data_IF_202514014800
#
_entry.id   IF_202514014800
#
_cell.length_a   1.000
_cell.length_b   1.000
_cell.length_c   1.000
_cell.angle_alpha   90.00
_cell.angle_beta   90.00
_cell.angle_gamma   90.00
#
_symmetry.space_group_name_H-M   'P 1'
#
loop_
_entity.id
_entity.type
_entity.pdbx_description
1 polymer ?
#
# COMPACT_ATOMS: atom_id res chain seq x y z
N UNK A 1 17.84 -10.25 17.98
CA UNK A 1 17.11 -10.23 16.71
C UNK A 1 17.66 -11.26 15.84
N UNK A 2 16.58 -12.42 15.47
CA UNK A 2 16.44 -13.09 15.20
C UNK A 2 15.43 -13.40 13.41
N UNK A 3 16.06 -14.41 13.00
CA UNK A 3 15.53 -14.34 11.65
C UNK A 3 14.80 -15.15 11.28
N UNK A 4 14.53 -16.66 12.41
CA UNK A 4 14.36 -18.14 12.23
C UNK A 4 13.22 -18.15 13.76
N UNK A 5 11.98 -17.17 13.84
CA UNK A 5 11.10 -17.43 14.70
C UNK A 5 10.19 -17.92 13.79
N UNK A 6 9.30 -18.92 14.90
CA UNK A 6 8.37 -20.29 13.89
C UNK A 6 7.23 -20.19 14.99
N UNK A 7 6.43 -19.96 14.52
CA UNK A 7 5.36 -20.60 14.97
C UNK A 7 4.78 -21.88 14.89
N UNK A 8 3.66 -22.40 15.87
CA UNK A 8 3.25 -24.06 15.75
C UNK A 8 1.78 -23.70 15.55
N UNK A 9 1.59 -24.01 14.33
CA UNK A 9 0.04 -24.16 13.80
C UNK A 9 -0.42 -25.88 14.40
N UNK A 10 -1.65 -25.62 14.73
CA UNK A 10 -2.59 -27.27 15.04
C UNK A 10 -4.09 -27.07 14.07
N UNK A 11 -4.60 -28.21 13.99
CA UNK A 11 -5.58 -28.22 13.61
C UNK A 11 -6.48 -28.70 14.92
N UNK A 12 -6.54 -29.16 15.61
CA UNK A 12 -7.58 -29.93 16.61
C UNK A 12 -6.28 -29.95 17.88
N UNK A 13 -7.14 -29.73 19.44
CA UNK A 13 -6.70 -29.70 20.62
C UNK A 13 -7.33 -31.17 21.66
N UNK A 14 -6.61 -31.76 21.77
CA UNK A 14 -7.00 -32.80 22.64
C UNK A 14 -7.35 -32.53 24.31
N UNK A 15 -8.26 -32.70 25.05
CA UNK A 15 -8.26 -32.15 26.27
C UNK A 15 -8.63 -33.56 27.21
N UNK A 16 -7.38 -33.97 27.25
CA UNK A 16 -7.36 -34.82 28.50
C UNK A 16 -7.34 -34.05 30.29
N UNK A 17 -6.29 -34.76 30.81
CA UNK A 17 -5.80 -34.35 32.25
C UNK A 17 -4.56 -32.77 31.88
N UNK A 18 -4.29 -33.34 30.56
CA UNK A 18 -3.10 -31.87 29.97
C UNK A 18 -3.27 -31.42 28.51
N UNK A 19 -3.69 -30.61 28.30
CA UNK A 19 -4.01 -30.23 26.43
C UNK A 19 -2.77 -31.01 25.42
N UNK A 20 -3.69 -31.76 24.83
CA UNK A 20 -2.32 -31.94 23.36
C UNK A 20 -3.11 -31.33 22.49
N UNK A 21 -1.47 -30.75 21.97
CA UNK A 21 -1.91 -30.03 19.94
C UNK A 21 -2.09 -31.49 19.13
N UNK A 22 -2.67 -31.43 18.55
CA UNK A 22 -2.78 -32.59 17.18
C UNK A 22 -2.75 -32.16 16.42
N UNK A 23 -2.07 -32.20 15.27
CA UNK A 23 -1.45 -32.03 13.94
C UNK A 23 -0.46 -31.28 13.70
N UNK A 24 0.06 -30.90 14.56
CA UNK A 24 0.99 -29.38 14.42
C UNK A 24 2.28 -29.22 13.39
N UNK A 25 1.60 -28.35 12.61
CA UNK A 25 2.88 -27.98 11.85
C UNK A 25 4.04 -26.29 12.12
N UNK A 26 4.85 -26.83 11.72
CA UNK A 26 6.00 -25.42 12.19
C UNK A 26 5.85 -24.30 11.00
N UNK A 27 5.31 -23.33 11.13
CA UNK A 27 5.30 -21.80 10.48
C UNK A 27 6.53 -20.82 10.45
N UNK A 28 6.84 -20.02 9.25
CA UNK A 28 7.51 -19.36 9.47
C UNK A 28 7.05 -18.10 10.45
N UNK A 29 7.80 -17.62 11.47
CA UNK A 29 6.32 -16.64 12.21
C UNK A 29 5.58 -15.43 11.01
N UNK A 30 6.94 -14.54 10.70
CA UNK A 30 6.79 -13.35 10.24
C UNK A 30 5.51 -13.35 8.91
N UNK A 31 6.36 -14.29 8.01
CA UNK A 31 4.88 -14.64 7.02
C UNK A 31 3.65 -14.70 7.22
N UNK A 32 3.76 -15.57 8.29
CA UNK A 32 2.41 -16.32 8.55
C UNK A 32 1.27 -15.24 8.97
N UNK A 33 1.92 -15.08 10.49
CA UNK A 33 1.46 -13.33 10.99
C UNK A 33 0.80 -12.11 10.08
N UNK A 34 2.01 -11.84 9.48
CA UNK A 34 1.54 -10.76 7.90
C UNK A 34 0.49 -11.14 6.77
N UNK A 35 0.22 -12.45 6.60
CA UNK A 35 -0.28 -12.94 5.65
C UNK A 35 -2.10 -13.58 6.44
N UNK A 36 -2.00 -13.90 7.41
CA UNK A 36 -3.16 -14.97 8.07
C UNK A 36 -3.80 -13.70 9.12
N UNK A 37 -3.33 -12.92 9.76
CA UNK A 37 -3.07 -12.41 11.19
C UNK A 37 -5.23 -11.12 10.25
N UNK A 38 -5.70 -11.37 11.36
CA UNK A 38 -7.08 -10.53 11.67
C UNK A 38 -6.96 -9.20 11.76
N UNK A 39 -5.96 -8.55 12.54
CA UNK A 39 -6.04 -6.99 12.55
C UNK A 39 -4.19 -7.17 12.87
N UNK A 40 -3.77 -6.03 12.09
CA UNK A 40 -2.16 -6.08 11.85
C UNK A 40 -2.20 -4.05 12.05
N UNK A 41 -1.78 -3.50 13.45
CA UNK A 41 -1.20 -2.20 13.63
C UNK A 41 -0.19 -1.98 13.69
N UNK A 42 0.27 -0.50 13.06
CA UNK A 42 1.24 -0.64 13.01
C UNK A 42 2.09 1.36 13.82
N UNK A 43 3.30 0.99 13.76
CA UNK A 43 3.39 2.21 14.51
C UNK A 43 4.10 3.93 12.90
N UNK A 44 3.90 4.82 13.49
CA UNK A 44 4.24 5.72 12.33
C UNK A 44 5.29 5.86 11.32
N UNK A 45 6.53 4.67 12.11
CA UNK A 45 7.23 4.75 11.04
C UNK A 45 7.39 3.25 10.61
N UNK A 46 6.40 2.62 10.57
CA UNK A 46 6.20 1.27 10.42
C UNK A 46 7.27 0.29 11.15
N UNK A 47 7.72 0.33 11.66
CA UNK A 47 8.99 -0.45 11.91
C UNK A 47 8.61 -1.04 13.42
N UNK A 48 7.37 -1.02 14.25
CA UNK A 48 6.76 -1.54 14.97
C UNK A 48 5.45 -1.83 14.75
N UNK A 49 5.18 -3.66 14.73
CA UNK A 49 3.96 -3.50 14.65
C UNK A 49 3.51 -4.57 15.56
N UNK A 50 1.98 -4.42 15.91
CA UNK A 50 1.07 -5.41 16.74
C UNK A 50 0.01 -6.10 15.54
N UNK A 51 0.08 -7.47 15.95
CA UNK A 51 -0.65 -8.55 15.39
C UNK A 51 -1.81 -8.84 16.17
N UNK A 52 -3.06 -9.52 15.82
CA UNK A 52 -4.33 -9.78 17.13
C UNK A 52 -4.06 -8.77 18.14
N UNK A 53 -3.52 -7.64 18.27
CA UNK A 53 -3.94 -6.73 19.66
C UNK A 53 -2.91 -8.08 21.03
N UNK A 54 -2.24 -9.16 20.37
CA UNK A 54 -1.56 -9.47 21.60
C UNK A 54 0.27 -10.29 21.20
N UNK A 55 0.60 -9.81 19.74
CA UNK A 55 2.16 -9.79 19.31
C UNK A 55 2.57 -9.21 18.62
N UNK A 56 3.55 -8.73 19.29
CA UNK A 56 4.27 -7.43 19.06
C UNK A 56 5.90 -7.92 18.11
N UNK A 57 5.61 -7.08 16.81
CA UNK A 57 6.93 -7.54 16.19
C UNK A 57 7.97 -6.17 15.86
N UNK A 58 9.50 -6.38 16.08
CA UNK A 58 10.04 -5.15 16.27
C UNK A 58 10.81 -5.69 14.38
N UNK A 59 10.89 -4.86 13.84
CA UNK A 59 11.90 -4.43 13.11
C UNK A 59 13.06 -3.20 12.80
N UNK A 60 14.29 -3.82 13.09
CA UNK A 60 15.34 -2.44 13.16
C UNK A 60 15.29 -1.58 11.98
N UNK A 61 14.69 -1.44 10.76
CA UNK A 61 14.99 -1.39 9.39
C UNK A 61 13.46 -0.68 8.97
N UNK A 62 13.13 0.75 9.32
CA UNK A 62 12.34 1.10 8.82
C UNK A 62 11.38 0.94 7.29
N UNK A 63 12.69 1.32 6.52
CA UNK A 63 12.75 1.40 4.70
C UNK A 63 12.50 -0.76 4.41
N UNK A 64 12.97 -1.25 4.95
CA UNK A 64 12.58 -3.11 5.02
C UNK A 64 11.44 -3.22 5.77
N UNK A 65 10.47 -2.92 6.73
CA UNK A 65 9.10 -2.84 7.42
C UNK A 65 8.38 -2.15 6.75
N UNK A 66 8.71 -1.39 5.59
CA UNK A 66 7.70 -0.80 5.11
C UNK A 66 7.61 -1.72 3.31
N UNK A 67 8.57 -1.97 2.75
CA UNK A 67 8.41 -3.00 1.93
C UNK A 67 7.62 -4.02 1.99
N UNK A 68 8.28 -4.88 3.52
CA UNK A 68 7.45 -6.16 3.94
C UNK A 68 5.83 -5.88 4.09
N UNK A 69 5.94 -4.49 5.00
CA UNK A 69 3.92 -4.08 4.81
C UNK A 69 3.56 -3.85 3.68
N UNK A 70 3.96 -3.18 2.57
CA UNK A 70 3.77 -3.19 1.06
C UNK A 70 3.64 -4.53 0.52
N UNK A 71 4.22 -5.48 0.55
CA UNK A 71 4.21 -6.46 -0.61
C UNK A 71 2.97 -7.10 0.16
N UNK A 72 2.92 -7.63 1.93
CA UNK A 72 2.19 -7.95 2.82
C UNK A 72 0.18 -7.73 2.18
N UNK A 73 0.67 -6.28 2.66
CA UNK A 73 -0.96 -5.80 1.83
C UNK A 73 -1.13 -6.37 0.54
N UNK A 74 -0.02 -5.83 -0.94
CA UNK A 74 -0.34 -6.51 -1.77
C UNK A 74 -0.84 -7.60 -1.96
N UNK A 75 -0.57 -8.75 -1.50
CA UNK A 75 -0.60 -9.73 -1.39
C UNK A 75 -1.79 -10.35 -0.60
N UNK A 76 -2.11 -9.39 0.35
CA UNK A 76 -3.53 -10.10 0.72
C UNK A 76 -4.54 -9.61 -0.05
N UNK A 77 -4.43 -8.28 -0.75
CA UNK A 77 -5.41 -7.71 -1.54
C UNK A 77 -5.44 -8.48 -3.03
N UNK A 78 -4.44 -9.05 -3.20
CA UNK A 78 -4.73 -9.91 -4.66
C UNK A 78 -5.25 -11.40 -3.76
N UNK A 79 -4.71 -11.83 -2.96
CA UNK A 79 -5.52 -13.02 -2.76
C UNK A 79 -6.89 -12.69 -2.40
N UNK A 80 -7.60 -11.93 -1.30
CA UNK A 80 -9.16 -11.11 -1.64
C UNK A 80 -9.76 -11.34 -2.96
N UNK A 81 -9.22 -10.78 -3.88
CA UNK A 81 -9.59 -10.12 -5.15
C UNK A 81 -10.02 -11.77 -5.85
N UNK A 82 -8.93 -12.97 -6.00
CA UNK A 82 -9.06 -14.09 -6.36
C UNK A 82 -10.19 -14.63 -5.67
N UNK A 83 -9.83 -15.01 -4.68
CA UNK A 83 -11.10 -15.58 -3.46
C UNK A 83 -12.60 -14.74 -3.73
N UNK A 84 -12.71 -13.38 -3.90
CA UNK A 84 -13.74 -13.35 -4.39
C UNK A 84 -14.14 -13.51 -5.81
N UNK A 85 -13.18 -13.81 -6.99
CA UNK A 85 -13.17 -14.18 -8.53
C UNK A 85 -13.76 -15.50 -8.36
N UNK A 86 -13.20 -16.52 -7.32
CA UNK A 86 -13.22 -17.93 -7.69
C UNK A 86 -14.78 -18.08 -6.81
N UNK A 87 -15.64 -17.54 -5.68
CA UNK A 87 -16.52 -17.20 -5.55
C UNK A 87 -17.69 -17.49 -6.24
N UNK A 88 -17.15 -16.38 -7.14
CA UNK A 88 -18.30 -15.56 -8.27
C UNK A 88 -18.17 -16.18 -9.64
N UNK A 89 -17.02 -17.00 -9.82
CA UNK A 89 -17.05 -17.61 -11.31
C UNK A 89 -15.85 -18.60 -11.02
N UNK A 90 -16.77 -20.21 -11.24
CA UNK A 90 -16.31 -21.44 -11.46
C UNK A 90 -15.22 -21.98 -12.10
N UNK A 91 -13.79 -21.89 -11.95
CA UNK A 91 -12.54 -22.38 -12.67
C UNK A 91 -12.47 -21.57 -13.71
N UNK A 92 -11.27 -20.74 -14.05
CA UNK A 92 -10.86 -20.04 -14.72
C UNK A 92 -10.20 -18.71 -14.59
N UNK A 93 -9.23 -18.37 -13.53
CA UNK A 93 -8.36 -17.47 -13.33
C UNK A 93 -6.76 -18.05 -13.05
N UNK A 94 -5.93 -17.90 -13.97
CA UNK A 94 -4.01 -17.83 -13.69
C UNK A 94 -4.12 -17.29 -12.33
N UNK A 95 -2.74 -18.13 -11.43
CA UNK A 95 -2.34 -17.34 -10.35
C UNK A 95 -1.35 -16.07 -10.47
N UNK A 96 -1.64 -15.38 -9.74
CA UNK A 96 -0.78 -14.06 -9.66
C UNK A 96 0.82 -14.91 -10.11
N UNK A 97 1.43 -14.21 -10.69
CA UNK A 97 2.63 -14.19 -10.62
C UNK A 97 3.56 -13.98 -9.71
N UNK A 98 3.72 -14.94 -9.01
CA UNK A 98 4.32 -15.35 -7.66
C UNK A 98 5.24 -13.64 -6.90
N UNK A 99 4.72 -12.54 -6.05
CA UNK A 99 5.02 -11.99 -5.36
C UNK A 99 5.69 -13.39 -4.29
N UNK A 100 6.97 -14.10 -4.55
CA UNK A 100 7.16 -14.81 -3.40
C UNK A 100 7.66 -13.60 -2.26
N UNK A 101 6.83 -13.33 -0.67
CA UNK A 101 7.58 -13.34 0.39
C UNK A 101 8.53 -14.04 0.74
N UNK A 102 9.74 -13.57 0.27
CA UNK A 102 10.87 -14.14 0.26
C UNK A 102 11.91 -12.93 1.53
N UNK A 103 11.09 -11.92 1.91
CA UNK A 103 12.17 -11.09 2.89
C UNK A 103 12.26 -11.51 4.09
N UNK A 104 13.74 -12.53 4.13
CA UNK A 104 14.52 -12.68 5.46
C UNK A 104 15.10 -11.13 5.88
N UNK A 105 13.94 -10.98 6.90
CA UNK A 105 14.53 -9.27 7.57
C UNK A 105 14.69 -10.10 9.21
N UNK A 106 15.76 -9.72 9.84
CA UNK A 106 15.85 -10.04 11.30
C UNK A 106 15.06 -9.08 11.82
N UNK A 107 14.04 -9.51 12.46
CA UNK A 107 13.15 -8.68 13.64
C UNK A 107 13.11 -9.30 14.95
N UNK A 108 12.47 -8.93 16.03
CA UNK A 108 12.16 -9.28 17.09
C UNK A 108 10.69 -9.80 16.95
N UNK A 109 10.52 -11.05 18.25
CA UNK A 109 9.14 -11.03 18.57
C UNK A 109 8.70 -11.28 19.78
N UNK A 110 7.45 -10.28 20.56
CA UNK A 110 7.84 -10.31 21.94
C UNK A 110 6.01 -10.44 21.87
N UNK A 111 5.26 -11.31 22.65
CA UNK A 111 4.39 -11.85 23.29
C UNK A 111 3.78 -10.57 24.64
N UNK A 112 3.44 -9.79 24.07
CA UNK A 112 2.72 -8.54 24.83
C UNK A 112 2.15 -9.28 26.24
N UNK A 113 2.06 -8.53 27.15
CA UNK A 113 1.75 -8.80 28.95
C UNK A 113 0.37 -7.60 28.50
N UNK A 114 -0.72 -8.32 29.55
CA UNK A 114 -1.59 -7.63 29.93
C UNK A 114 -1.91 -5.93 30.02
N UNK A 115 -0.22 -5.49 30.87
CA UNK A 115 -0.03 -4.29 31.33
C UNK A 115 0.01 -3.15 30.01
N UNK A 116 1.04 -3.94 29.14
CA UNK A 116 1.53 -3.30 27.53
C UNK A 116 0.37 -3.87 26.96
N UNK A 117 -0.64 -4.26 26.62
CA UNK A 117 -1.76 -4.40 26.12
C UNK A 117 -2.68 -2.81 26.42
N UNK A 118 -2.77 -2.20 27.65
CA UNK A 118 -3.49 -1.18 28.30
C UNK A 118 -2.35 -0.16 28.12
N UNK A 119 -1.21 0.14 27.57
CA UNK A 119 -0.70 1.10 27.35
C UNK A 119 -0.14 0.78 25.74
N UNK A 120 -0.60 -0.15 24.99
CA UNK A 120 -0.90 0.06 23.35
C UNK A 120 -1.48 1.49 23.14
N UNK A 121 -2.32 1.62 23.13
CA UNK A 121 -3.21 2.58 22.83
C UNK A 121 -3.49 3.94 23.49
N UNK A 122 -2.69 4.32 24.15
CA UNK A 122 -2.53 5.93 24.73
C UNK A 122 -2.14 6.96 24.08
N UNK A 123 -3.13 7.85 23.76
CA UNK A 123 -3.18 9.60 22.92
C UNK A 123 -2.28 10.20 23.71
N UNK A 124 -1.61 11.05 23.14
CA UNK A 124 -0.85 12.12 23.92
C UNK A 124 -1.83 12.31 25.09
N UNK A 125 -0.93 12.20 26.93
CA UNK A 125 -2.17 12.48 27.50
C UNK A 125 -1.10 14.16 28.30
N UNK A 126 -1.66 14.98 27.04
CA UNK A 126 -1.40 16.28 27.97
C UNK A 126 -2.18 16.72 29.39
N UNK A 127 -1.19 17.04 30.28
CA UNK A 127 -1.58 16.74 31.58
C UNK A 127 -2.91 18.21 31.83
N UNK A 128 -3.46 17.11 32.88
CA UNK A 128 -4.89 17.76 33.49
C UNK A 128 -5.80 17.30 32.71
N UNK A 129 -7.07 16.57 32.86
CA UNK A 129 -8.21 16.57 32.84
C UNK A 129 -9.00 16.51 31.94
N UNK A 130 -9.32 16.02 30.89
CA UNK A 130 -10.94 15.48 30.27
C UNK A 130 -11.33 14.46 30.55
N UNK A 131 -12.65 14.55 30.60
CA UNK A 131 -13.32 13.33 30.90
C UNK A 131 -13.33 12.02 29.64
N UNK A 132 -13.27 10.66 30.11
CA UNK A 132 -13.33 9.91 29.25
C UNK A 132 -14.23 9.85 28.43
N UNK A 133 -14.37 10.28 27.18
CA UNK A 133 -14.91 10.73 26.42
C UNK A 133 -14.48 10.32 24.74
N UNK A 134 -15.43 9.72 24.18
CA UNK A 134 -15.60 8.66 23.10
C UNK A 134 -14.53 8.54 22.61
N UNK A 135 -13.86 7.27 22.98
CA UNK A 135 -12.97 5.90 22.28
C UNK A 135 -13.11 5.59 21.05
N UNK A 136 -12.94 6.78 19.82
CA UNK A 136 -13.04 6.95 18.65
C UNK A 136 -11.61 7.52 18.25
N UNK A 137 -10.32 7.57 19.02
CA UNK A 137 -8.88 7.49 18.25
C UNK A 137 -9.52 6.78 16.92
N UNK A 138 -8.74 7.64 15.65
CA UNK A 138 -9.34 7.43 14.63
C UNK A 138 -8.81 5.93 14.22
N UNK A 139 -9.10 4.97 13.77
CA UNK A 139 -9.17 3.99 13.19
C UNK A 139 -8.84 4.45 11.79
N UNK A 140 -7.80 5.30 11.16
CA UNK A 140 -7.76 5.65 9.78
C UNK A 140 -7.63 4.32 8.98
N UNK A 141 -8.99 3.88 8.37
CA UNK A 141 -8.31 2.91 7.16
C UNK A 141 -7.24 3.15 6.10
N UNK A 142 -6.58 2.43 6.04
CA UNK A 142 -5.66 2.39 4.46
C UNK A 142 -6.46 2.72 3.23
N UNK A 143 -6.61 4.10 2.73
CA UNK A 143 -7.31 4.20 1.62
C UNK A 143 -7.14 3.40 0.37
N UNK A 144 -7.95 2.64 0.16
CA UNK A 144 -7.74 1.56 -0.99
C UNK A 144 -7.72 0.03 -0.41
N UNK A 145 -7.81 -0.25 0.93
CA UNK A 145 -7.73 -1.32 1.08
C UNK A 145 -9.74 -1.70 1.05
N UNK A 146 -9.83 -2.63 0.65
CA UNK A 146 -11.65 -3.00 1.20
C UNK A 146 -11.75 -2.74 2.43
N UNK A 147 -13.25 -2.58 2.76
CA UNK A 147 -13.64 -2.53 3.72
C UNK A 147 -13.73 -3.26 4.37
N UNK A 148 -13.81 -4.83 3.88
CA UNK A 148 -13.52 -6.33 4.60
C UNK A 148 -12.24 -6.82 5.28
N UNK A 149 -11.01 -5.89 4.74
CA UNK A 149 -9.46 -6.36 5.26
C UNK A 149 -9.27 -4.88 6.10
N UNK A 150 -10.04 -5.08 7.78
CA UNK A 150 -9.72 -4.09 8.93
C UNK A 150 -7.84 -3.85 9.13
N UNK A 151 -7.32 -3.57 8.20
CA UNK A 151 -5.95 -2.95 8.89
C UNK A 151 -6.29 -1.56 9.32
N UNK A 152 -6.10 -1.48 10.49
CA UNK A 152 -6.10 -0.31 11.21
C UNK A 152 -4.95 0.04 11.69
N UNK A 153 -4.66 1.43 10.87
CA UNK A 153 -3.51 2.39 11.20
C UNK A 153 -4.10 2.78 12.79
N UNK A 154 -2.48 3.17 13.76
CA UNK A 154 -2.64 3.27 15.11
C UNK A 154 -2.20 2.29 16.11
N UNK A 155 -1.06 2.18 16.11
CA UNK A 155 -0.34 1.86 17.49
C UNK A 155 0.07 3.18 18.06
N UNK A 156 -0.46 3.63 19.09
CA UNK A 156 -0.08 4.75 19.42
C UNK A 156 1.48 4.99 20.06
N UNK A 157 1.83 6.37 20.11
CA UNK A 157 3.00 6.84 20.37
C UNK A 157 3.71 6.86 21.44
N UNK A 158 4.63 6.07 22.04
CA UNK A 158 5.42 6.40 23.35
C UNK A 158 5.64 7.98 22.83
N UNK A 159 6.02 8.89 24.43
CA UNK A 159 5.79 10.21 24.55
C UNK A 159 6.69 10.89 23.64
N UNK A 160 7.91 10.12 22.96
CA UNK A 160 8.67 10.39 22.12
C UNK A 160 8.18 10.49 20.34
N UNK A 161 7.23 10.19 20.08
CA UNK A 161 7.10 9.59 18.92
C UNK A 161 6.00 10.82 18.38
N UNK A 162 5.23 11.65 19.09
CA UNK A 162 4.56 12.45 18.49
C UNK A 162 5.07 12.82 17.39
N UNK A 163 5.90 13.27 16.84
CA UNK A 163 6.07 14.10 15.24
C UNK A 163 6.91 13.19 14.23
N UNK A 164 6.61 11.75 14.68
CA UNK A 164 6.75 10.48 14.12
C UNK A 164 6.24 10.50 12.55
N UNK A 165 4.61 10.89 13.14
CA UNK A 165 3.41 10.50 12.04
C UNK A 165 4.07 11.80 10.97
N UNK A 166 4.66 12.74 11.30
CA UNK A 166 5.19 13.95 10.02
C UNK A 166 6.58 14.24 9.66
N UNK A 167 7.22 12.89 10.37
CA UNK A 167 8.77 12.96 10.17
C UNK A 167 9.06 12.64 8.44
N UNK A 168 9.15 13.29 7.40
CA UNK A 168 9.19 12.91 6.24
C UNK A 168 10.76 12.59 6.03
N UNK A 169 11.01 11.60 5.14
CA UNK A 169 12.42 11.29 5.04
C UNK A 169 12.38 11.28 2.78
N UNK A 170 13.66 12.23 2.50
CA UNK A 170 13.47 12.34 1.12
C UNK A 170 13.84 10.71 0.92
N UNK A 171 12.74 10.59 -0.26
CA UNK A 171 12.42 9.02 -0.69
C UNK A 171 12.58 9.36 -2.85
N UNK A 172 13.24 8.33 -3.47
CA UNK A 172 13.15 8.75 -4.67
C UNK A 172 12.51 7.49 -5.24
N UNK A 173 11.45 7.36 -5.84
CA UNK A 173 10.41 6.74 -6.59
C UNK A 173 11.44 5.84 -7.63
N UNK A 174 11.18 4.65 -7.61
CA UNK A 174 12.14 4.25 -8.75
C UNK A 174 11.42 3.60 -9.75
N UNK A 175 10.37 4.08 -10.06
CA UNK A 175 9.15 4.10 -11.06
C UNK A 175 8.98 5.61 -11.90
N UNK A 176 9.38 6.55 -11.19
CA UNK A 176 8.78 7.65 -11.55
C UNK A 176 9.78 9.03 -11.39
N UNK A 177 10.94 8.29 -10.95
CA UNK A 177 12.13 9.24 -10.56
C UNK A 177 12.14 10.82 -9.64
N UNK A 178 10.51 10.41 -9.40
CA UNK A 178 10.48 11.59 -8.34
C UNK A 178 10.64 11.78 -6.77
N UNK A 179 11.66 12.34 -6.71
CA UNK A 179 12.23 12.86 -5.40
C UNK A 179 11.79 13.96 -4.39
N UNK A 180 11.16 13.52 -3.47
CA UNK A 180 10.45 14.46 -2.29
C UNK A 180 10.68 13.98 -0.93
N UNK A 181 10.22 14.31 0.12
CA UNK A 181 9.94 13.80 1.59
C UNK A 181 8.68 13.87 1.27
N UNK A 182 8.60 12.13 2.11
CA UNK A 182 7.23 11.06 1.85
C UNK A 182 7.35 11.29 3.34
N UNK A 183 6.23 10.79 3.77
CA UNK A 183 6.23 10.19 5.08
C UNK A 183 6.26 8.60 4.43
N UNK A 184 6.15 7.55 5.58
CA UNK A 184 6.64 6.50 5.50
C UNK A 184 4.76 5.69 4.71
N UNK A 185 4.14 6.34 5.35
CA UNK A 185 2.04 5.90 4.70
C UNK A 185 2.10 6.44 3.32
N UNK A 186 2.72 7.86 2.90
CA UNK A 186 2.51 8.53 1.86
C UNK A 186 3.01 8.23 0.32
N UNK A 187 4.30 7.43 1.12
CA UNK A 187 5.28 6.73 -0.03
C UNK A 187 4.58 5.25 -0.28
N UNK A 188 4.16 4.14 0.85
CA UNK A 188 3.21 3.22 0.45
C UNK A 188 2.69 3.36 -0.23
N UNK A 189 1.74 4.39 -0.70
CA UNK A 189 0.37 4.54 -1.23
C UNK A 189 0.87 4.75 -2.60
N UNK A 190 2.15 6.26 -2.54
CA UNK A 190 2.55 6.49 -3.72
C UNK A 190 3.39 5.00 -4.93
N UNK A 191 3.74 4.03 -4.08
CA UNK A 191 4.81 3.08 -4.66
C UNK A 191 3.41 2.05 -5.06
N UNK A 192 2.23 2.19 -4.36
CA UNK A 192 1.15 1.47 -5.01
C UNK A 192 0.04 1.68 -6.08
N UNK A 193 0.34 3.13 -6.20
CA UNK A 193 -0.61 3.85 -7.33
C UNK A 193 0.84 4.29 -8.87
N UNK A 194 1.87 4.08 -8.37
CA UNK A 194 2.83 4.04 -9.21
C UNK A 194 3.10 2.76 -10.09
N UNK A 195 2.59 2.60 -11.26
CA UNK A 195 2.65 1.93 -12.35
C UNK A 195 3.88 2.24 -13.55
N UNK A 196 5.08 1.71 -13.69
CA UNK A 196 5.51 2.11 -15.04
C UNK A 196 4.23 2.37 -16.05
N UNK A 197 4.04 3.54 -16.71
CA UNK A 197 3.58 3.69 -17.68
C UNK A 197 4.20 2.52 -18.72
N UNK A 198 3.51 1.46 -19.28
CA UNK A 198 4.31 0.98 -20.66
C UNK A 198 4.07 2.00 -21.39
N UNK A 199 5.05 2.75 -21.81
CA UNK A 199 4.95 3.66 -23.12
C UNK A 199 6.18 5.26 -22.88
N UNK A 200 6.78 4.81 -22.46
CA UNK A 200 8.46 5.69 -22.46
C UNK A 200 9.26 4.88 -22.87
N UNK A 201 8.84 4.89 -24.06
CA UNK A 201 10.78 4.54 -24.67
C UNK A 201 11.68 5.75 -24.21
N UNK A 202 13.26 5.22 -24.38
CA UNK A 202 14.14 6.12 -23.88
C UNK A 202 14.56 6.73 -25.33
N UNK A 203 14.11 7.97 -25.30
CA UNK A 203 15.49 8.63 -26.07
C UNK A 203 15.01 10.63 -26.17
N UNK A 204 16.05 10.80 -25.76
CA UNK A 204 16.39 11.97 -26.10
C UNK A 204 17.07 13.12 -24.81
N UNK A 205 18.47 13.47 -25.51
CA UNK A 205 19.60 14.22 -24.86
C UNK A 205 19.46 15.37 -24.76
N UNK A 206 19.49 16.22 -23.41
CA UNK A 206 19.17 17.74 -23.42
C UNK A 206 19.85 18.81 -24.34
N UNK A 207 18.64 19.64 -24.85
CA UNK A 207 19.10 21.08 -25.24
C UNK A 207 18.55 22.02 -24.04
N UNK A 208 19.69 23.34 -23.99
CA UNK A 208 19.18 24.06 -23.06
C UNK A 208 18.78 25.59 -24.22
N UNK A 209 17.79 26.34 -23.78
CA UNK A 209 17.72 27.85 -24.10
C UNK A 209 17.33 28.14 -25.61
N UNK A 210 16.00 28.44 -25.91
CA UNK A 210 15.60 29.64 -26.08
C UNK A 210 14.40 29.92 -26.48
N UNK A 211 13.34 30.56 -25.83
CA UNK A 211 12.58 31.72 -26.55
C UNK A 211 11.08 31.40 -26.52
N UNK A 212 10.18 32.06 -25.28
CA UNK A 212 8.66 32.08 -25.75
C UNK A 212 8.20 32.12 -26.84
N UNK A 213 7.34 31.68 -26.90
CA UNK A 213 6.11 32.13 -27.41
C UNK A 213 5.06 31.25 -27.64
N UNK A 214 3.64 31.94 -26.48
CA UNK A 214 2.58 31.61 -26.85
C UNK A 214 1.94 31.22 -27.61
N UNK A 215 1.03 30.01 -27.61
CA UNK A 215 0.09 30.32 -28.13
C UNK A 215 -0.78 28.38 -27.91
N UNK A 216 -1.94 28.85 -27.14
CA UNK A 216 -2.92 28.33 -26.43
C UNK A 216 -3.53 28.22 -28.27
N UNK A 217 -3.60 26.60 -28.53
CA UNK A 217 -4.60 26.55 -29.64
C UNK A 217 -5.72 25.86 -29.23
N UNK A 218 -6.68 26.30 -28.97
CA UNK A 218 -8.32 26.23 -28.43
C UNK A 218 -8.44 24.41 -28.60
N UNK A 219 -9.61 24.29 -27.85
CA UNK A 219 -10.50 23.06 -27.29
C UNK A 219 -11.76 22.58 -28.51
N UNK A 220 -11.25 23.04 -29.65
CA UNK A 220 -12.39 22.98 -30.85
C UNK A 220 -11.56 22.69 -32.18
N UNK A 221 -10.77 22.15 -31.96
CA UNK A 221 -10.30 21.51 -33.34
C UNK A 221 -10.54 19.73 -33.45
N UNK A 222 -10.60 19.20 -34.79
CA UNK A 222 -11.37 17.89 -34.44
C UNK A 222 -10.40 17.44 -35.58
N UNK A 223 -9.93 16.06 -36.10
CA UNK A 223 -9.33 15.26 -36.75
C UNK A 223 -10.98 14.93 -38.17
N UNK A 224 -10.48 15.29 -39.27
CA UNK A 224 -11.20 15.04 -40.45
C UNK A 224 -10.73 14.77 -41.42
N UNK A 225 -11.03 13.14 -41.98
CA UNK A 225 -10.64 12.86 -43.37
C UNK A 225 -11.53 13.17 -44.45
N UNK A 226 -11.18 13.48 -45.55
CA UNK A 226 -11.76 14.17 -46.82
C UNK A 226 -11.88 13.36 -47.25
N UNK A 227 -12.67 12.49 -47.83
CA UNK A 227 -12.52 11.45 -48.98
C UNK A 227 -12.19 11.76 -50.57
N UNK A 228 -12.45 12.84 -50.86
CA UNK A 228 -11.75 13.85 -52.09
C UNK A 228 -10.35 13.45 -52.39
N UNK A 229 -9.72 14.35 -51.50
CA UNK A 229 -8.18 14.30 -51.55
C UNK A 229 -7.44 13.26 -50.64
N UNK A 230 -8.59 12.52 -49.72
CA UNK A 230 -7.87 11.35 -49.09
C UNK A 230 -6.66 11.63 -47.87
N UNK A 231 -6.55 13.13 -47.42
CA UNK A 231 -5.83 13.25 -46.68
C UNK A 231 -6.52 13.56 -45.41
N UNK A 232 -5.87 13.30 -44.08
CA UNK A 232 -6.52 13.76 -42.71
C UNK A 232 -6.34 15.26 -42.37
N UNK A 233 -7.07 15.81 -41.62
CA UNK A 233 -6.87 17.79 -41.14
C UNK A 233 -7.35 17.03 -40.01
N UNK A 234 -6.83 18.57 -39.30
CA UNK A 234 -7.43 18.80 -37.79
C UNK A 234 -7.89 20.35 -38.21
N UNK A 235 -9.29 20.35 -38.06
CA UNK A 235 -10.27 21.13 -38.85
C UNK A 235 -11.11 22.02 -37.57
N UNK A 236 -11.50 22.66 -37.31
CA UNK A 236 -12.90 23.34 -37.11
C UNK A 236 -14.21 22.89 -37.42
N UNK A 237 -15.08 22.66 -37.75
CA UNK A 237 -16.29 22.71 -37.83
C UNK A 237 -16.69 23.47 -39.04
N UNK A 238 -16.39 24.72 -38.93
CA UNK A 238 -16.70 25.68 -39.97
C UNK A 238 -15.51 25.58 -41.46
N UNK A 239 -14.11 25.39 -40.87
CA UNK A 239 -13.18 24.74 -42.06
C UNK A 239 -13.32 23.44 -42.63
N UNK A 240 -14.37 22.63 -41.77
CA UNK A 240 -14.47 21.57 -42.23
C UNK A 240 -15.55 21.98 -43.68
N UNK A 241 -16.70 22.55 -43.54
CA UNK A 241 -17.52 23.06 -44.61
C UNK A 241 -16.81 24.01 -45.42
N UNK A 242 -16.11 24.91 -45.30
CA UNK A 242 -15.21 25.65 -46.50
C UNK A 242 -14.99 24.63 -47.32
N UNK A 243 -13.93 23.39 -46.92
CA UNK A 243 -12.99 22.42 -47.46
C UNK A 243 -13.89 21.90 -48.67
N UNK A 244 -15.21 21.30 -47.79
CA UNK A 244 -15.94 20.44 -49.06
C UNK A 244 -17.31 21.33 -50.05
N UNK A 245 -16.54 22.63 -49.51
CA UNK A 245 -17.22 23.91 -50.53
C UNK A 245 -16.05 23.86 -51.65
N UNK A 246 -14.88 23.80 -51.39
CA UNK A 246 -13.80 23.69 -52.32
C UNK A 246 -13.52 22.49 -53.20
N UNK A 247 -14.50 21.37 -52.99
CA UNK A 247 -14.44 20.19 -54.02
C UNK A 247 -15.84 20.28 -54.80
N UNK A 248 -16.45 21.39 -54.68
CA UNK A 248 -17.91 21.35 -55.42
C UNK A 248 -17.81 22.49 -56.43
#
# INVERSE_FOLDING_TARGET
>A
LSRHHQLLAFVSLLETNKPYLVNCVRVPALQALLLFSHSLDTSADCARLVVDGWLEITVPNADSALRLLSTALQLRSAWEKLLHQLRMRGAGVSPPQHPRILLQVPYHLHQLTGLEKQNLYIGPQTVAAAPRGDDRLSRLQLPGCDPSIPFTLCVPQTDMDLYSNCLRSFWTCPHCDLHMPFTPLERMYHESACWPSEGDEPGCPPLEEAAEHSSKTSALHRSYHCNVCQQDFTFTPTEILQHKKQHR
#
